data_IF_425078394902
#
_entry.id   IF_425078394902
#
_cell.length_a   1.000
_cell.length_b   1.000
_cell.length_c   1.000
_cell.angle_alpha   90.00
_cell.angle_beta   90.00
_cell.angle_gamma   90.00
#
_symmetry.space_group_name_H-M   'P 1'
#
loop_
_entity.id
_entity.type
_entity.pdbx_description
1 polymer ?
#
# COMPACT_ATOMS: atom_id res chain seq x y z
N UNK A 1 -60.11 -36.85 -36.60
CA UNK A 1 -59.17 -35.47 -36.26
C UNK A 1 -58.88 -34.97 -35.03
N UNK A 2 -58.80 -35.34 -34.04
CA UNK A 2 -58.67 -34.66 -32.74
C UNK A 2 -57.31 -33.01 -32.59
N UNK A 3 -58.64 -32.05 -32.07
CA UNK A 3 -57.71 -30.50 -31.81
C UNK A 3 -57.57 -31.16 -30.50
N UNK A 4 -55.47 -31.10 -30.51
CA UNK A 4 -55.05 -30.58 -29.40
C UNK A 4 -54.85 -29.58 -29.04
N UNK A 5 -55.64 -28.44 -28.44
CA UNK A 5 -54.97 -27.22 -27.71
C UNK A 5 -53.81 -27.47 -27.08
N UNK A 6 -52.85 -26.93 -27.87
CA UNK A 6 -51.62 -26.32 -27.12
C UNK A 6 -51.43 -25.37 -25.70
N UNK A 7 -51.55 -26.65 -24.39
CA UNK A 7 -51.80 -26.07 -23.46
C UNK A 7 -50.62 -25.16 -22.89
N UNK A 8 -50.69 -23.81 -23.14
CA UNK A 8 -50.13 -22.77 -22.36
C UNK A 8 -49.60 -22.66 -21.18
N UNK A 9 -48.45 -23.27 -20.07
CA UNK A 9 -48.61 -22.58 -18.68
C UNK A 9 -48.43 -21.20 -18.27
N UNK A 10 -49.50 -21.18 -17.94
CA UNK A 10 -49.43 -19.48 -17.23
C UNK A 10 -48.39 -19.26 -16.59
N UNK A 11 -47.41 -17.56 -17.04
CA UNK A 11 -45.95 -17.75 -16.50
C UNK A 11 -46.20 -17.71 -15.49
N UNK A 12 -45.39 -18.61 -14.74
CA UNK A 12 -44.97 -18.58 -13.27
C UNK A 12 -44.81 -17.09 -12.70
N UNK A 13 -45.27 -16.53 -12.15
CA UNK A 13 -44.96 -15.65 -11.19
C UNK A 13 -44.15 -15.32 -10.66
N UNK A 14 -43.16 -14.90 -10.59
CA UNK A 14 -41.99 -14.86 -9.90
C UNK A 14 -42.54 -14.88 -8.47
N UNK A 15 -41.97 -15.05 -7.41
CA UNK A 15 -42.19 -15.52 -6.32
C UNK A 15 -41.97 -13.52 -6.20
N UNK A 16 -42.94 -12.73 -5.48
CA UNK A 16 -42.65 -11.08 -4.73
C UNK A 16 -40.99 -11.21 -4.06
N UNK A 17 -39.93 -9.95 -4.93
CA UNK A 17 -38.88 -9.63 -4.49
C UNK A 17 -38.80 -9.55 -3.00
N UNK A 18 -38.23 -10.35 -2.41
CA UNK A 18 -37.99 -10.25 -0.33
C UNK A 18 -37.89 -8.87 -0.31
N UNK A 19 -38.11 -8.71 0.48
CA UNK A 19 -38.24 -7.25 1.32
C UNK A 19 -36.62 -7.09 1.31
N UNK A 20 -35.72 -6.32 1.04
CA UNK A 20 -34.49 -6.43 1.83
C UNK A 20 -33.87 -5.97 2.92
N UNK A 21 -35.37 -5.07 3.49
CA UNK A 21 -35.34 -5.37 4.91
C UNK A 21 -34.89 -6.44 5.82
N UNK A 22 -35.43 -7.53 5.45
CA UNK A 22 -35.28 -8.69 6.27
C UNK A 22 -33.92 -9.75 6.43
N UNK A 23 -33.09 -9.17 5.58
CA UNK A 23 -31.54 -9.59 6.05
C UNK A 23 -30.59 -8.77 6.43
N UNK A 24 -31.45 -7.44 7.35
CA UNK A 24 -30.41 -6.45 7.98
C UNK A 24 -29.83 -7.16 9.05
N UNK A 25 -28.69 -7.83 9.01
CA UNK A 25 -27.54 -7.96 10.05
C UNK A 25 -27.82 -6.91 11.37
N UNK A 26 -28.48 -7.13 12.25
CA UNK A 26 -29.25 -5.69 13.32
C UNK A 26 -28.12 -5.01 13.76
N UNK A 27 -28.62 -3.53 12.65
CA UNK A 27 -27.80 -2.86 13.14
C UNK A 27 -26.83 -2.69 14.21
N UNK A 28 -25.44 -2.27 14.30
CA UNK A 28 -24.46 -1.97 14.97
C UNK A 28 -25.23 -1.12 16.38
N UNK A 29 -25.28 -1.38 17.63
CA UNK A 29 -25.38 -0.37 18.46
C UNK A 29 -25.28 0.24 18.89
N UNK A 30 -24.88 1.60 19.12
CA UNK A 30 -24.13 2.70 20.26
C UNK A 30 -23.89 2.12 21.61
N UNK A 31 -25.02 1.74 22.19
CA UNK A 31 -25.18 1.29 23.28
C UNK A 31 -24.27 0.26 23.59
N UNK A 32 -24.28 -0.78 22.89
CA UNK A 32 -23.77 -1.83 22.86
C UNK A 32 -22.14 -2.01 22.76
N UNK A 33 -21.73 -0.67 21.81
CA UNK A 33 -20.45 -0.52 21.54
C UNK A 33 -19.92 0.34 22.73
N UNK A 34 -20.28 1.08 23.49
CA UNK A 34 -19.91 1.99 24.59
C UNK A 34 -20.01 0.84 25.71
N UNK A 35 -20.82 -0.15 26.55
CA UNK A 35 -20.21 -1.12 26.76
C UNK A 35 -19.67 -2.08 26.32
N UNK A 36 -19.64 -2.64 25.37
CA UNK A 36 -17.94 -3.40 25.27
C UNK A 36 -16.63 -2.18 25.86
N UNK A 37 -16.66 -0.74 25.38
CA UNK A 37 -15.46 -0.15 25.62
C UNK A 37 -15.64 0.23 27.01
N UNK A 38 -16.51 0.23 27.78
CA UNK A 38 -16.45 -0.02 29.35
C UNK A 38 -15.70 -0.73 30.01
N UNK A 39 -15.82 -2.19 29.39
CA UNK A 39 -15.59 -3.50 30.29
C UNK A 39 -14.05 -3.54 29.24
N UNK A 40 -14.10 -4.02 28.06
CA UNK A 40 -13.60 -4.98 27.32
C UNK A 40 -12.19 -3.63 26.56
N UNK A 41 -12.49 -2.23 26.68
CA UNK A 41 -12.21 -1.31 26.04
C UNK A 41 -10.62 -1.26 25.73
N UNK A 42 -9.78 -1.53 27.35
CA UNK A 42 -8.64 -1.55 27.61
C UNK A 42 -7.76 -2.51 26.46
N UNK A 43 -8.52 -3.39 26.00
CA UNK A 43 -8.22 -4.67 24.68
C UNK A 43 -8.90 -4.00 23.27
N UNK A 44 -9.30 -3.39 23.57
CA UNK A 44 -10.00 -2.55 22.06
C UNK A 44 -11.05 -3.71 22.01
N UNK A 45 -11.72 -4.35 22.86
CA UNK A 45 -13.15 -5.25 22.37
C UNK A 45 -14.39 -4.76 21.39
N UNK A 46 -14.39 -3.32 21.69
CA UNK A 46 -15.39 -2.39 20.93
C UNK A 46 -14.81 -2.40 19.09
N UNK A 47 -13.63 -2.40 19.08
CA UNK A 47 -13.11 -2.41 17.66
C UNK A 47 -13.49 -3.89 17.08
N UNK A 48 -12.91 -4.42 17.66
CA UNK A 48 -13.52 -5.94 17.64
C UNK A 48 -14.90 -6.20 17.09
N UNK A 49 -16.14 -5.86 18.11
CA UNK A 49 -17.18 -5.64 17.56
C UNK A 49 -18.41 -4.97 16.65
N UNK A 50 -17.20 -3.52 16.27
CA UNK A 50 -16.84 -3.49 14.98
C UNK A 50 -16.57 -3.43 13.29
N UNK A 51 -16.01 -4.90 13.50
CA UNK A 51 -15.62 -5.35 12.55
C UNK A 51 -14.14 -4.81 12.38
N UNK A 52 -13.42 -4.05 13.12
CA UNK A 52 -11.93 -3.35 12.21
C UNK A 52 -11.38 -4.04 13.56
N UNK A 53 -11.07 -5.80 12.72
CA UNK A 53 -9.97 -6.91 13.35
C UNK A 53 -8.30 -6.21 12.95
N UNK A 54 -7.80 -5.64 12.08
CA UNK A 54 -6.38 -5.55 12.34
C UNK A 54 -6.20 -4.00 13.11
N UNK A 55 -7.20 -2.91 13.29
CA UNK A 55 -7.15 -1.86 14.45
C UNK A 55 -7.47 -2.06 16.05
N UNK A 56 -7.77 -3.45 15.78
CA UNK A 56 -8.65 -3.86 17.18
C UNK A 56 -7.12 -5.06 17.75
N UNK A 57 -6.55 -5.61 16.73
CA UNK A 57 -5.38 -6.11 16.84
C UNK A 57 -4.03 -5.67 17.11
N UNK A 58 -3.98 -4.11 16.34
CA UNK A 58 -2.58 -3.31 16.53
C UNK A 58 -2.71 -2.81 17.74
N UNK A 59 -4.33 -2.11 18.29
CA UNK A 59 -4.77 -1.93 20.01
C UNK A 59 -4.34 -2.53 20.94
N UNK A 60 -4.58 -3.92 20.56
CA UNK A 60 -4.54 -5.03 21.79
C UNK A 60 -3.16 -5.58 22.06
N UNK A 61 -2.33 -5.11 21.32
CA UNK A 61 -0.48 -5.79 20.55
C UNK A 61 -0.13 -4.72 21.39
N UNK A 62 -0.66 -3.28 21.48
CA UNK A 62 0.09 -1.50 22.28
C UNK A 62 -0.46 -1.58 23.10
N UNK A 63 -1.60 -1.83 24.10
CA UNK A 63 -2.95 -1.92 25.14
C UNK A 63 -3.36 -0.36 25.15
N UNK A 64 -3.67 -0.14 23.81
CA UNK A 64 -4.36 1.00 23.74
C UNK A 64 -3.38 2.40 23.84
N UNK A 65 -1.63 2.03 23.88
CA UNK A 65 -0.73 2.57 24.37
C UNK A 65 -1.15 3.62 25.47
N UNK A 66 -1.19 2.93 26.86
CA UNK A 66 -0.83 3.69 28.02
C UNK A 66 -2.82 3.87 28.40
N UNK A 67 -3.84 3.47 27.84
CA UNK A 67 -4.85 4.31 28.48
C UNK A 67 -5.49 5.56 27.70
N UNK A 68 -4.76 5.88 26.92
CA UNK A 68 -5.19 7.11 26.26
C UNK A 68 -5.72 7.06 25.14
N UNK A 69 -5.99 5.42 24.80
CA UNK A 69 -6.63 5.51 23.17
C UNK A 69 -7.88 4.74 23.80
N UNK A 70 -7.97 4.72 25.18
CA UNK A 70 -9.29 4.44 25.83
C UNK A 70 -10.26 5.62 25.67
N UNK A 71 -9.36 6.93 26.36
CA UNK A 71 -10.01 8.32 26.54
C UNK A 71 -10.41 8.79 25.18
N UNK A 72 -9.91 8.50 24.26
CA UNK A 72 -9.91 8.80 22.93
C UNK A 72 -11.06 8.04 22.06
N UNK A 73 -11.18 6.77 22.40
CA UNK A 73 -12.22 5.86 21.86
C UNK A 73 -14.03 6.45 22.12
N UNK A 74 -13.73 6.69 23.45
CA UNK A 74 -14.80 7.71 23.87
C UNK A 74 -15.51 8.64 22.65
N UNK A 75 -14.85 9.07 21.91
CA UNK A 75 -15.34 10.21 20.71
C UNK A 75 -14.93 9.56 19.01
N UNK A 76 -14.17 8.11 19.33
CA UNK A 76 -14.29 7.76 17.58
C UNK A 76 -15.60 6.61 18.06
N UNK A 77 -16.15 6.48 18.74
CA UNK A 77 -16.95 5.21 18.54
C UNK A 77 -18.48 5.66 17.56
N UNK A 78 -18.41 7.16 18.09
CA UNK A 78 -20.06 7.58 17.38
C UNK A 78 -19.79 7.26 15.70
N UNK A 79 -18.52 7.95 15.44
CA UNK A 79 -18.08 8.22 13.92
C UNK A 79 -17.77 6.53 13.25
N UNK A 80 -17.10 5.70 14.55
CA UNK A 80 -17.45 4.08 14.11
C UNK A 80 -18.45 3.57 13.75
N UNK A 81 -19.44 3.63 14.77
CA UNK A 81 -20.43 3.16 14.71
C UNK A 81 -21.31 3.44 13.30
N UNK A 82 -21.45 4.95 12.65
CA UNK A 82 -22.16 5.21 11.76
C UNK A 82 -21.55 4.62 10.94
N UNK A 83 -19.87 4.60 10.10
CA UNK A 83 -19.32 4.09 9.50
C UNK A 83 -19.75 2.48 9.11
N UNK A 84 -20.05 1.47 10.43
CA UNK A 84 -20.38 0.32 10.74
C UNK A 84 -21.65 0.21 9.90
N UNK A 85 -22.49 0.70 10.28
CA UNK A 85 -23.94 1.09 9.87
C UNK A 85 -23.91 1.54 8.42
N UNK A 86 -23.10 2.46 7.88
CA UNK A 86 -23.17 2.53 6.28
C UNK A 86 -22.58 1.84 5.55
N UNK A 87 -21.72 0.88 5.90
CA UNK A 87 -20.86 -0.15 5.58
C UNK A 87 -21.85 -1.35 5.09
N UNK A 88 -22.83 -1.52 6.49
CA UNK A 88 -23.78 -2.59 6.01
C UNK A 88 -24.89 -1.95 5.46
N UNK A 89 -25.40 -1.19 4.71
CA UNK A 89 -26.25 -0.57 3.99
C UNK A 89 -25.90 -0.32 2.65
N UNK A 90 -24.15 -0.10 2.42
CA UNK A 90 -23.43 0.17 1.21
C UNK A 90 -23.85 -1.55 1.14
N UNK A 91 -23.13 -2.48 1.68
CA UNK A 91 -22.96 -3.68 1.39
C UNK A 91 -24.29 -4.23 0.38
N UNK A 92 -25.51 -4.53 1.62
CA UNK A 92 -27.06 -4.23 0.66
C UNK A 92 -27.17 -3.97 -0.29
N UNK A 93 -27.14 -2.44 -0.42
CA UNK A 93 -26.78 -1.62 -1.91
C UNK A 93 -25.95 -1.91 -3.24
N UNK A 94 -25.02 -2.61 -2.67
CA UNK A 94 -23.46 -3.21 -4.10
C UNK A 94 -24.39 -4.52 -4.13
N UNK A 95 -24.61 -5.17 -3.00
CA UNK A 95 -25.49 -6.78 -3.37
C UNK A 95 -26.71 -6.77 -4.16
N UNK A 96 -27.75 -5.62 -4.23
CA UNK A 96 -28.21 -4.85 -5.09
C UNK A 96 -28.26 -4.30 -6.45
N UNK A 97 -26.76 -4.24 -6.44
CA UNK A 97 -26.50 -3.44 -7.69
C UNK A 97 -25.10 -3.40 -8.34
N UNK A 98 -24.80 -4.77 -8.01
CA UNK A 98 -22.87 -5.13 -7.81
C UNK A 98 -22.83 -4.46 -9.09
N UNK A 99 -21.64 -3.23 -9.23
CA UNK A 99 -20.77 -3.20 -10.10
C UNK A 99 -19.74 -4.48 -9.43
N UNK A 100 -19.30 -4.60 -10.93
CA UNK A 100 -18.67 -6.28 -10.88
C UNK A 100 -17.28 -5.46 -10.55
N UNK A 101 -16.15 -5.75 -9.73
CA UNK A 101 -15.03 -5.68 -9.25
C UNK A 101 -14.30 -4.46 -10.64
N UNK A 102 -14.17 -3.27 -10.43
CA UNK A 102 -13.61 -2.04 -11.17
C UNK A 102 -12.71 -3.22 -12.96
N UNK A 103 -13.32 -2.87 -13.94
CA UNK A 103 -13.06 -4.14 -14.67
C UNK A 103 -11.17 -4.04 -14.82
N UNK A 104 -10.75 -5.48 -15.26
CA UNK A 104 -9.08 -5.41 -15.36
C UNK A 104 -9.06 -4.33 -16.85
N UNK A 105 -7.83 -3.70 -16.55
CA UNK A 105 -7.50 -3.03 -17.84
C UNK A 105 -7.35 -3.72 -18.80
N UNK A 106 -7.94 -3.16 -20.12
CA UNK A 106 -7.64 -3.98 -21.86
C UNK A 106 -6.13 -5.05 -21.69
N UNK A 107 -5.19 -4.52 -20.98
CA UNK A 107 -4.08 -4.85 -21.44
C UNK A 107 -3.40 -5.83 -20.37
N UNK A 108 -4.14 -6.03 -19.43
CA UNK A 108 -4.04 -7.05 -18.22
C UNK A 108 -4.39 -8.45 -18.94
N UNK A 109 -4.82 -8.56 -19.26
CA UNK A 109 -5.27 -9.86 -20.53
C UNK A 109 -4.01 -10.23 -21.20
N UNK A 110 -3.16 -9.53 -21.93
CA UNK A 110 -2.66 -9.71 -23.05
C UNK A 110 -1.08 -10.47 -22.31
N UNK A 111 -1.51 -11.64 -22.62
CA UNK A 111 0.23 -12.23 -22.54
C UNK A 111 1.05 -12.07 -23.20
N UNK A 112 2.28 -11.52 -23.56
CA UNK A 112 3.46 -11.41 -23.55
C UNK A 112 4.53 -12.33 -23.19
N UNK A 113 5.62 -13.01 -24.41
CA UNK A 113 6.40 -14.11 -24.07
C UNK A 113 7.76 -12.96 -23.00
N UNK A 114 7.47 -12.17 -23.69
CA UNK A 114 8.87 -11.04 -22.75
C UNK A 114 8.36 -10.75 -21.11
N UNK A 115 6.93 -10.90 -20.79
CA UNK A 115 6.08 -10.60 -19.81
C UNK A 115 6.77 -12.21 -19.24
N UNK A 116 6.28 -13.19 -19.49
CA UNK A 116 6.66 -14.33 -18.78
C UNK A 116 8.02 -14.54 -18.43
N UNK A 117 9.44 -14.11 -19.33
CA UNK A 117 10.90 -13.86 -18.78
C UNK A 117 10.53 -13.41 -17.81
N UNK A 118 9.97 -12.28 -17.69
CA UNK A 118 9.95 -11.43 -16.74
C UNK A 118 9.64 -11.75 -15.01
N UNK A 119 9.09 -12.36 -15.32
CA UNK A 119 8.37 -12.69 -13.87
C UNK A 119 9.19 -13.55 -12.87
N UNK A 120 10.18 -14.41 -13.37
CA UNK A 120 11.25 -14.61 -12.55
C UNK A 120 12.39 -13.55 -11.94
N UNK A 121 12.50 -12.86 -12.65
CA UNK A 121 13.54 -11.53 -12.22
C UNK A 121 12.80 -10.42 -11.00
N UNK A 122 11.58 -10.37 -11.50
CA UNK A 122 10.50 -9.48 -10.86
C UNK A 122 10.63 -10.28 -9.32
N UNK A 123 10.46 -11.85 -8.93
CA UNK A 123 9.79 -12.32 -8.50
C UNK A 123 11.45 -12.31 -7.27
N UNK A 124 12.77 -12.73 -7.97
CA UNK A 124 14.01 -12.87 -7.48
C UNK A 124 14.67 -11.16 -7.09
N UNK A 125 14.20 -10.16 -7.75
CA UNK A 125 14.10 -8.69 -7.28
C UNK A 125 13.32 -8.57 -6.02
N UNK A 126 12.09 -9.15 -5.95
CA UNK A 126 11.42 -8.74 -4.82
C UNK A 126 11.72 -9.32 -3.03
N UNK A 127 12.50 -10.31 -3.86
CA UNK A 127 13.11 -11.20 -2.12
C UNK A 127 14.23 -11.16 -1.77
N UNK A 128 15.05 -11.13 -2.96
CA UNK A 128 16.81 -10.60 -2.42
C UNK A 128 17.06 -9.17 -2.82
N UNK A 129 16.64 -8.54 -3.95
CA UNK A 129 17.59 -7.14 -3.80
C UNK A 129 16.97 -6.28 -2.61
N UNK A 130 15.84 -6.06 -1.57
CA UNK A 130 16.03 -5.47 -0.58
C UNK A 130 16.59 -5.99 0.74
N UNK A 131 16.82 -7.57 0.64
CA UNK A 131 17.89 -8.16 1.87
C UNK A 131 19.17 -7.53 1.09
N UNK A 132 19.50 -7.66 -0.14
CA UNK A 132 21.29 -7.33 -0.76
C UNK A 132 21.59 -5.64 -0.21
N UNK A 133 20.40 -5.08 -0.38
CA UNK A 133 20.44 -3.47 0.26
C UNK A 133 20.45 -3.26 1.60
N UNK A 134 19.89 -3.86 2.24
CA UNK A 134 19.88 -4.10 3.76
C UNK A 134 21.46 -4.73 4.29
N UNK A 135 21.80 -5.76 3.66
CA UNK A 135 23.28 -6.38 4.31
C UNK A 135 24.30 -5.12 3.63
N UNK A 136 24.33 -4.46 2.83
CA UNK A 136 25.20 -3.29 2.05
C UNK A 136 24.85 -2.23 3.58
N UNK A 137 23.62 -1.65 3.82
CA UNK A 137 23.59 -0.36 4.72
C UNK A 137 24.12 -0.76 5.64
N UNK A 138 24.06 -2.18 6.30
CA UNK A 138 24.84 -2.83 7.59
C UNK A 138 26.00 -2.56 7.93
N UNK A 139 26.93 -3.29 6.69
CA UNK A 139 27.92 -3.46 6.29
C UNK A 139 28.70 -2.23 5.95
N UNK A 140 28.05 -1.15 5.70
CA UNK A 140 28.15 0.04 5.74
C UNK A 140 28.23 1.32 7.11
N UNK A 141 27.85 0.61 8.22
CA UNK A 141 26.91 1.01 9.20
C UNK A 141 26.09 1.99 9.27
N UNK A 142 24.93 2.26 8.36
CA UNK A 142 24.08 2.90 8.02
C UNK A 142 22.91 2.38 8.44
N UNK A 143 23.09 2.17 9.88
CA UNK A 143 21.22 1.64 10.48
C UNK A 143 19.93 2.27 9.65
N UNK A 144 20.04 3.46 10.08
CA UNK A 144 18.57 4.61 9.38
C UNK A 144 18.16 3.79 7.72
N UNK A 145 19.30 3.70 7.45
CA UNK A 145 19.10 3.64 5.54
C UNK A 145 18.46 1.93 5.56
N UNK A 146 19.30 1.26 6.32
CA UNK A 146 18.66 -0.07 6.40
C UNK A 146 17.16 -0.09 6.51
N UNK A 147 16.57 0.66 7.79
CA UNK A 147 15.66 0.98 8.39
C UNK A 147 14.42 1.60 7.42
N UNK A 148 15.44 2.23 6.40
CA UNK A 148 14.37 3.35 5.50
C UNK A 148 13.78 2.20 4.74
N UNK A 149 15.24 1.41 4.03
CA UNK A 149 15.08 0.27 2.97
C UNK A 149 13.61 -0.84 3.05
N UNK A 150 13.71 -1.26 4.95
CA UNK A 150 12.23 -1.98 5.20
C UNK A 150 11.09 -1.36 4.90
N UNK A 151 11.02 -0.25 5.71
CA UNK A 151 9.70 0.51 5.40
C UNK A 151 9.50 0.75 3.78
N UNK A 152 10.29 1.17 3.16
CA UNK A 152 10.05 1.65 1.47
C UNK A 152 9.69 0.48 0.77
N UNK A 153 10.38 -1.33 1.51
CA UNK A 153 9.94 -2.32 1.01
C UNK A 153 8.21 -2.64 1.03
N UNK A 154 7.67 -2.56 2.38
CA UNK A 154 6.78 -2.44 3.01
C UNK A 154 5.41 -1.67 2.21
N UNK A 155 5.73 -0.44 2.36
CA UNK A 155 5.03 0.55 1.56
C UNK A 155 4.70 0.76 -0.02
N UNK A 156 5.78 0.79 -0.70
CA UNK A 156 5.92 0.47 -2.36
C UNK A 156 4.95 -1.32 -2.37
N UNK A 157 5.61 -2.14 -1.62
CA UNK A 157 5.17 -3.61 -2.17
C UNK A 157 3.33 -3.79 -1.85
N UNK A 158 3.14 -3.13 -0.61
CA UNK A 158 1.86 -3.32 -0.56
C UNK A 158 0.93 -2.20 -1.21
N UNK A 159 1.61 -0.80 -1.54
CA UNK A 159 0.79 0.40 -2.50
C UNK A 159 -0.17 -0.40 -3.44
N UNK A 160 0.04 -1.44 -4.00
CA UNK A 160 -1.47 -1.42 -4.89
C UNK A 160 -2.97 -2.11 -3.95
N UNK A 161 -2.46 -2.64 -3.03
CA UNK A 161 -3.20 -3.76 -2.23
C UNK A 161 -4.05 -2.37 -1.19
N UNK A 162 -3.22 -1.13 -0.71
CA UNK A 162 -3.60 -0.64 -0.36
C UNK A 162 -4.49 0.61 -0.16
N UNK A 163 -4.41 1.00 -1.87
CA UNK A 163 -5.04 1.97 -2.90
C UNK A 163 -6.55 2.63 -2.33
N UNK A 164 -7.52 1.37 -2.82
CA UNK A 164 -8.98 1.04 -2.00
C UNK A 164 -8.67 1.14 -0.71
N UNK A 165 -8.01 1.05 0.22
CA UNK A 165 -8.57 1.68 1.46
C UNK A 165 -8.08 2.99 2.26
N UNK A 166 -6.92 3.03 1.28
CA UNK A 166 -6.61 4.56 1.56
C UNK A 166 -7.83 5.93 1.14
N UNK A 167 -8.40 5.41 -0.23
CA UNK A 167 -9.58 6.53 -0.65
C UNK A 167 -10.82 6.17 0.45
N UNK A 168 -10.85 5.28 1.15
CA UNK A 168 -12.26 5.06 2.24
C UNK A 168 -11.56 6.00 3.54
N UNK A 169 -10.92 6.99 3.87
CA UNK A 169 -10.67 8.17 4.57
C UNK A 169 -10.49 9.26 4.55
N UNK A 170 -11.27 10.11 3.25
CA UNK A 170 -11.32 11.51 2.99
C UNK A 170 -10.99 12.74 3.86
N UNK A 171 -10.41 12.47 5.30
CA UNK A 171 -9.68 12.76 6.25
C UNK A 171 -8.30 12.98 5.99
N UNK A 172 -7.81 11.82 5.16
CA UNK A 172 -6.09 11.56 5.02
C UNK A 172 -5.70 13.01 3.90
N UNK A 173 -6.47 13.39 3.35
CA UNK A 173 -6.20 14.15 2.29
C UNK A 173 -6.02 15.27 2.92
N UNK A 174 -6.12 15.86 4.09
CA UNK A 174 -6.27 17.31 4.98
C UNK A 174 -5.02 17.34 5.18
N UNK A 175 -4.21 16.17 5.20
CA UNK A 175 -2.96 15.99 5.88
C UNK A 175 -1.82 16.27 4.68
N UNK A 176 -1.03 17.71 4.77
CA UNK A 176 -0.51 17.80 4.00
C UNK A 176 0.68 16.51 2.78
N UNK A 177 1.27 16.08 3.68
CA UNK A 177 2.10 15.15 3.25
C UNK A 177 1.27 13.58 2.72
N UNK A 178 0.40 13.31 3.32
CA UNK A 178 -0.32 12.38 3.42
C UNK A 178 -1.45 12.33 2.52
N UNK A 179 -1.97 13.63 1.47
CA UNK A 179 -2.52 13.72 0.98
C UNK A 179 -2.18 13.86 -0.47
N UNK A 180 -0.65 14.49 -0.69
CA UNK A 180 0.29 14.30 -0.99
C UNK A 180 0.62 12.86 -1.94
N UNK A 181 0.98 11.81 -0.70
CA UNK A 181 1.41 10.35 -1.27
C UNK A 181 0.01 9.85 -1.85
N UNK A 182 -1.23 9.92 -1.41
CA UNK A 182 -2.26 8.95 -1.95
C UNK A 182 -2.66 9.72 -3.26
N UNK A 183 -2.26 11.23 -3.51
CA UNK A 183 -2.32 11.57 -4.97
C UNK A 183 -1.47 10.90 -6.01
N UNK A 184 -0.40 11.29 -5.53
CA UNK A 184 0.53 9.83 -6.45
C UNK A 184 0.12 8.69 -6.72
N UNK A 185 -0.05 8.13 -6.01
CA UNK A 185 -0.98 7.04 -5.71
C UNK A 185 -1.84 6.25 -6.49
N UNK A 186 -2.75 7.48 -6.63
CA UNK A 186 -3.93 7.40 -6.95
C UNK A 186 -3.85 7.63 -8.68
N UNK A 187 -2.58 8.69 -9.11
CA UNK A 187 -2.37 9.30 -10.52
C UNK A 187 -1.75 8.29 -11.18
N UNK A 188 -0.49 7.28 -10.52
CA UNK A 188 -0.42 6.21 -10.80
C UNK A 188 -0.82 5.58 -11.55
N UNK A 189 -1.77 5.09 -10.24
CA UNK A 189 -2.91 3.81 -10.43
C UNK A 189 -3.44 4.33 -11.98
N UNK A 190 -4.35 5.00 -11.98
CA UNK A 190 -4.90 6.10 -13.66
C UNK A 190 -3.81 5.95 -14.57
N UNK A 191 -2.60 6.11 -14.29
CA UNK A 191 -2.02 6.28 -15.47
C UNK A 191 -1.28 4.51 -15.84
N UNK A 192 -1.56 3.79 -15.15
CA UNK A 192 -1.23 2.25 -15.48
C UNK A 192 -2.27 1.52 -15.61
N UNK A 193 -3.65 2.35 -15.01
CA UNK A 193 -4.80 1.37 -15.63
C UNK A 193 -5.00 1.79 -17.23
N UNK A 194 -4.34 2.86 -17.80
CA UNK A 194 -4.93 3.03 -19.26
C UNK A 194 -3.21 2.91 -20.07
N UNK A 195 -2.02 2.71 -19.35
CA UNK A 195 -1.03 2.43 -19.81
C UNK A 195 -0.31 1.06 -19.54
N UNK A 196 0.11 0.40 -20.39
CA UNK A 196 0.61 -0.82 -20.05
C UNK A 196 1.72 -0.50 -19.24
N UNK A 197 2.68 -0.81 -18.18
CA UNK A 197 3.91 -0.86 -17.98
C UNK A 197 4.86 -1.58 -18.54
N UNK A 198 6.03 -0.84 -18.93
CA UNK A 198 6.91 -1.70 -19.52
C UNK A 198 7.90 -2.56 -19.09
N UNK A 199 9.09 -2.86 -19.61
CA UNK A 199 9.99 -4.14 -19.10
C UNK A 199 10.20 -3.48 -18.31
N UNK A 200 10.47 -4.60 -17.06
CA UNK A 200 10.84 -4.71 -15.98
C UNK A 200 12.24 -3.77 -15.70
N UNK A 201 13.53 -4.18 -16.71
CA UNK A 201 14.49 -3.44 -17.03
C UNK A 201 14.53 -2.19 -17.28
N UNK A 202 13.53 -1.96 -17.92
CA UNK A 202 13.30 -0.43 -17.95
C UNK A 202 13.36 0.26 -16.69
N UNK A 203 12.50 -0.14 -16.19
CA UNK A 203 12.34 0.26 -14.53
C UNK A 203 13.63 0.16 -14.57
N UNK A 204 14.40 -0.71 -13.88
CA UNK A 204 15.31 -0.88 -13.25
C UNK A 204 16.41 -0.02 -13.44
N UNK A 205 16.88 0.64 -14.84
CA UNK A 205 17.79 1.65 -15.19
C UNK A 205 16.56 2.96 -15.72
N UNK A 206 15.56 3.05 -14.48
CA UNK A 206 14.91 4.32 -14.62
C UNK A 206 15.71 5.27 -14.59
N UNK A 207 16.48 5.45 -13.57
CA UNK A 207 17.62 6.89 -13.63
C UNK A 207 18.16 7.29 -14.95
N UNK A 208 18.24 6.83 -15.75
CA UNK A 208 19.35 7.00 -17.20
C UNK A 208 17.83 6.48 -18.36
N UNK A 209 17.35 6.07 -18.14
CA UNK A 209 15.67 5.35 -19.20
C UNK A 209 14.73 6.55 -18.85
N UNK A 210 14.85 7.09 -18.29
CA UNK A 210 13.44 7.77 -17.85
C UNK A 210 14.01 9.23 -18.44
N UNK A 211 15.53 9.84 -18.40
CA UNK A 211 15.46 11.16 -18.79
C UNK A 211 15.38 10.91 -20.44
N UNK A 212 15.83 9.93 -21.14
CA UNK A 212 16.19 9.41 -22.06
C UNK A 212 14.69 9.23 -22.56
N UNK A 213 13.35 8.91 -21.89
CA UNK A 213 11.80 8.79 -22.97
C UNK A 213 11.56 10.03 -22.56
N UNK A 214 11.85 10.81 -21.49
CA UNK A 214 11.15 12.89 -22.02
C UNK A 214 10.89 13.18 -23.48
N UNK A 215 12.46 12.68 -23.98
CA UNK A 215 12.64 13.25 -25.07
C UNK A 215 11.61 12.74 -26.65
N UNK A 216 11.45 11.06 -26.19
CA UNK A 216 10.50 10.99 -27.12
C UNK A 216 8.82 10.04 -27.01
N UNK A 217 8.19 10.56 -25.83
CA UNK A 217 7.03 10.04 -25.98
C UNK A 217 6.53 10.87 -24.48
N UNK A 218 5.02 11.30 -24.96
CA UNK A 218 4.38 12.01 -23.83
C UNK A 218 4.54 11.19 -22.81
N UNK A 219 4.03 10.03 -23.27
CA UNK A 219 3.65 9.18 -22.07
C UNK A 219 4.79 8.55 -21.02
N UNK A 220 5.50 9.09 -21.33
CA UNK A 220 7.26 9.03 -20.63
C UNK A 220 7.22 10.06 -19.65
N UNK A 221 6.96 11.70 -20.73
CA UNK A 221 6.92 12.85 -19.90
C UNK A 221 6.18 12.58 -18.38
N UNK A 222 4.41 12.37 -18.62
CA UNK A 222 3.82 12.07 -17.74
C UNK A 222 4.43 11.07 -16.84
N UNK A 223 4.68 9.81 -16.93
CA UNK A 223 5.46 8.89 -16.11
C UNK A 223 6.49 9.07 -15.24
N UNK A 224 7.73 9.93 -15.98
CA UNK A 224 8.34 10.87 -15.21
C UNK A 224 8.31 11.79 -14.42
N UNK A 225 7.02 12.59 -14.48
CA UNK A 225 6.68 13.55 -13.33
C UNK A 225 6.04 12.88 -12.34
N UNK A 226 5.39 12.28 -12.36
CA UNK A 226 4.57 10.82 -11.11
C UNK A 226 5.94 10.26 -11.02
N UNK A 227 6.77 9.60 -11.54
CA UNK A 227 7.78 9.31 -10.24
C UNK A 227 9.03 10.31 -10.23
N UNK A 228 9.24 11.88 -10.28
CA UNK A 228 10.02 13.02 -10.11
C UNK A 228 9.13 13.36 -8.66
N UNK A 229 7.67 13.49 -8.08
CA UNK A 229 7.13 13.34 -7.01
C UNK A 229 7.51 12.39 -5.84
N UNK A 230 7.70 10.98 -6.56
CA UNK A 230 8.31 10.11 -5.63
C UNK A 230 9.76 10.44 -5.40
N UNK A 231 10.45 10.57 -5.92
CA UNK A 231 11.95 10.97 -5.54
C UNK A 231 12.08 12.35 -5.31
N UNK A 232 11.16 12.94 -5.02
CA UNK A 232 11.81 14.81 -4.55
C UNK A 232 10.86 14.29 -3.15
N UNK A 233 9.74 12.98 -2.66
CA UNK A 233 9.90 12.85 -1.04
C UNK A 233 10.72 12.07 -0.39
N UNK A 234 10.92 11.59 -1.57
CA UNK A 234 12.56 10.16 -0.42
C UNK A 234 13.32 10.87 -0.50
N UNK A 235 13.95 12.33 -1.50
CA UNK A 235 15.29 13.40 -1.57
C UNK A 235 14.81 13.83 -0.12
N UNK A 236 13.86 14.26 0.41
CA UNK A 236 13.27 15.38 1.21
C UNK A 236 13.69 14.41 2.28
N UNK A 237 13.25 12.95 2.58
CA UNK A 237 13.54 12.39 4.24
C UNK A 237 14.93 12.19 4.14
N UNK A 238 15.19 11.67 3.21
CA UNK A 238 16.93 11.52 3.05
C UNK A 238 17.92 12.61 3.64
N UNK A 239 17.66 14.09 2.97
CA UNK A 239 18.14 15.40 3.32
C UNK A 239 17.88 15.18 5.31
N UNK A 240 16.30 15.40 5.37
CA UNK A 240 15.99 15.51 6.78
C UNK A 240 16.70 13.98 7.56
N UNK A 241 17.08 13.10 7.45
CA UNK A 241 17.39 12.30 8.46
C UNK A 241 19.04 12.41 8.30
N UNK A 242 19.31 13.38 6.81
CA UNK A 242 20.70 12.83 7.23
C UNK A 242 21.71 14.72 7.96
N UNK A 243 20.41 15.69 8.16
CA UNK A 243 20.35 16.65 8.89
C UNK A 243 20.60 16.33 10.87
N UNK A 244 19.54 15.48 10.73
CA UNK A 244 19.37 15.22 12.36
C UNK A 244 20.34 14.07 12.65
N UNK A 245 21.21 13.21 12.04
CA UNK A 245 22.02 12.14 12.26
C UNK A 245 23.94 12.69 12.18
N UNK A 246 23.48 14.36 11.71
CA UNK A 246 24.97 15.11 11.53
C UNK A 246 25.68 14.77 13.17
N UNK A 247 24.79 15.58 13.70
CA UNK A 247 25.30 15.39 15.14
C UNK A 247 25.89 14.58 15.86
N UNK A 248 25.66 13.37 15.51
CA UNK A 248 25.89 12.36 16.34
C UNK A 248 26.85 11.38 15.47
N UNK A 249 26.97 11.20 13.81
CA UNK A 249 28.11 10.86 13.09
C UNK A 249 29.51 11.87 12.98
N UNK A 250 29.26 13.06 12.71
CA UNK A 250 30.75 13.47 12.62
C UNK A 250 31.87 14.77 13.35
N UNK A 251 30.79 15.14 14.58
CA UNK A 251 31.68 15.99 15.56
C UNK A 251 31.82 14.37 16.95
N UNK A 252 33.01 14.78 17.49
CA UNK A 252 34.14 15.89 17.10
C UNK A 252 35.40 15.81 16.19
N UNK A 253 35.31 14.76 15.49
CA UNK A 253 36.55 14.68 14.33
C UNK A 253 36.39 15.14 12.87
N UNK A 254 35.04 15.30 12.49
CA UNK A 254 35.12 16.23 11.17
C UNK A 254 34.24 17.30 11.38
N UNK A 255 35.19 18.98 10.97
CA UNK A 255 33.89 20.10 10.83
C UNK A 255 33.05 19.90 9.86
N UNK A 256 32.42 20.87 9.71
CA UNK A 256 30.82 20.68 8.62
C UNK A 256 31.36 21.24 7.27
N UNK A 257 32.57 21.85 7.15
CA UNK A 257 33.26 22.12 5.90
C UNK A 257 33.78 21.04 5.06
N UNK A 258 34.40 20.37 6.10
CA UNK A 258 34.98 18.99 5.97
C UNK A 258 34.13 18.31 5.33
N UNK A 259 33.22 17.48 6.28
CA UNK A 259 32.00 16.90 6.21
C UNK A 259 31.29 16.92 4.62
N UNK A 260 30.85 18.22 4.39
CA UNK A 260 29.92 18.30 3.12
C UNK A 260 30.19 17.78 2.16
N UNK A 261 31.38 17.33 1.90
CA UNK A 261 31.59 16.67 0.45
C UNK A 261 30.98 15.44 0.86
N UNK A 262 31.59 14.36 2.05
CA UNK A 262 31.38 13.24 2.43
C UNK A 262 30.10 12.87 2.28
N UNK A 263 29.24 14.07 2.94
CA UNK A 263 27.64 13.58 3.00
C UNK A 263 27.08 14.05 1.68
N UNK A 264 27.34 14.80 1.15
CA UNK A 264 26.74 14.77 -0.46
C UNK A 264 26.74 13.89 -1.11
N UNK A 265 28.33 13.20 -1.09
CA UNK A 265 27.98 11.81 -2.06
C UNK A 265 27.54 10.65 -1.04
N UNK A 266 27.50 10.40 -0.02
CA UNK A 266 26.72 9.74 0.91
C UNK A 266 25.30 9.79 0.27
N UNK A 267 24.51 11.00 0.74
CA UNK A 267 23.28 11.38 0.25
C UNK A 267 22.62 10.64 -1.70
N UNK A 268 24.30 10.81 -2.04
CA UNK A 268 23.88 10.58 -3.45
C UNK A 268 23.93 9.47 -3.55
N UNK A 269 24.47 8.40 -2.90
CA UNK A 269 24.64 7.19 -3.11
C UNK A 269 23.53 6.44 -2.67
N UNK A 270 23.03 6.71 -0.97
CA UNK A 270 21.37 6.42 -0.91
C UNK A 270 20.55 7.21 -2.06
N UNK A 271 20.69 8.08 -2.22
CA UNK A 271 19.50 8.37 -2.90
C UNK A 271 19.55 7.34 -4.15
N UNK A 272 20.28 7.32 -5.21
CA UNK A 272 20.30 6.04 -6.14
C UNK A 272 20.06 4.83 -6.26
N UNK A 273 20.76 4.26 -4.95
CA UNK A 273 20.00 3.38 -3.83
C UNK A 273 18.84 2.97 -3.75
N UNK A 274 17.90 3.84 -2.85
CA UNK A 274 16.43 3.93 -3.30
C UNK A 274 16.00 3.66 -4.53
N UNK A 275 16.39 4.40 -5.54
CA UNK A 275 16.12 5.15 -6.65
C UNK A 275 16.06 3.60 -7.58
N UNK A 276 16.79 2.34 -7.30
CA UNK A 276 17.07 1.21 -8.10
C UNK A 276 15.77 0.74 -7.71
N UNK A 277 15.85 0.52 -5.88
CA UNK A 277 14.70 -0.31 -5.52
C UNK A 277 13.16 0.02 -5.49
N UNK A 278 13.14 1.49 -5.59
CA UNK A 278 10.90 1.81 -5.30
C UNK A 278 10.64 1.78 -6.70
N UNK A 279 11.51 2.04 -7.84
CA UNK A 279 10.74 2.70 -9.04
C UNK A 279 10.19 1.37 -9.77
N UNK A 280 11.12 -0.01 -9.97
CA UNK A 280 10.68 -1.31 -9.93
C UNK A 280 10.21 -1.70 -8.93
N UNK A 281 9.91 -1.60 -8.26
CA UNK A 281 9.09 -2.15 -6.78
C UNK A 281 7.35 -1.16 -7.31
N UNK A 282 7.67 -0.45 -7.38
CA UNK A 282 6.36 0.60 -7.65
C UNK A 282 5.49 -0.01 -8.92
N UNK A 283 6.26 -0.08 -10.05
CA UNK A 283 5.56 -0.57 -11.33
C UNK A 283 5.20 -2.08 -11.48
N UNK A 284 6.48 -2.84 -11.15
CA UNK A 284 5.76 -4.69 -10.59
C UNK A 284 4.35 -4.85 -9.73
N UNK A 285 4.78 -3.72 -8.26
CA UNK A 285 3.53 -4.03 -7.79
C UNK A 285 2.08 -3.64 -8.31
N UNK A 286 1.96 -2.49 -8.73
CA UNK A 286 1.15 -1.98 -9.75
C UNK A 286 0.39 -2.85 -11.04
N UNK A 287 1.69 -3.62 -11.90
CA UNK A 287 1.21 -4.63 -12.78
C UNK A 287 0.63 -5.05 -12.17
N UNK A 288 1.34 -6.11 -11.22
CA UNK A 288 0.49 -7.54 -10.71
C UNK A 288 -0.83 -7.29 -10.05
N UNK A 289 -1.05 -5.97 -9.56
CA UNK A 289 -2.27 -5.62 -8.90
C UNK A 289 -3.00 -5.18 -9.96
N UNK A 290 -3.30 -4.85 -10.65
CA UNK A 290 -3.69 -4.66 -11.88
C UNK A 290 -3.92 -5.61 -12.92
N UNK A 291 -3.86 -6.82 -12.75
CA UNK A 291 -3.33 -8.30 -13.41
C UNK A 291 -4.27 -9.18 -12.78
N UNK A 292 -4.95 -8.20 -11.35
CA UNK A 292 -5.89 -9.61 -10.54
C UNK A 292 -4.68 -10.05 -9.98
N UNK A 293 -3.27 -10.12 -9.90
CA UNK A 293 -2.50 -10.81 -8.98
C UNK A 293 -2.30 -10.31 -7.25
N UNK A 294 -3.05 -9.79 -6.64
CA UNK A 294 -3.03 -9.05 -5.92
C UNK A 294 -1.96 -10.21 -4.55
N UNK A 295 -2.40 -10.83 -4.68
CA UNK A 295 -1.85 -11.65 -3.42
C UNK A 295 -0.55 -12.24 -3.75
N UNK A 296 -0.43 -12.17 -4.79
CA UNK A 296 1.33 -12.37 -5.08
C UNK A 296 1.99 -11.59 -4.91
N UNK A 297 2.03 -10.02 -5.22
CA UNK A 297 2.22 -8.89 -4.62
C UNK A 297 2.62 -8.78 -3.01
N UNK A 298 1.56 -9.11 -2.49
CA UNK A 298 1.46 -9.11 -1.12
C UNK A 298 2.22 -10.25 -0.52
N UNK A 299 2.24 -11.50 -0.94
CA UNK A 299 2.83 -12.56 -0.30
C UNK A 299 4.56 -12.67 -0.59
N UNK A 300 4.63 -11.88 -1.44
CA UNK A 300 6.48 -11.39 -1.97
C UNK A 300 6.77 -10.60 -1.44
N UNK A 301 6.31 -9.49 -1.10
CA UNK A 301 6.19 -8.32 0.19
C UNK A 301 6.82 -8.43 1.13
N UNK A 302 5.49 -9.47 1.82
CA UNK A 302 5.81 -10.04 3.25
C UNK A 302 7.22 -11.18 3.29
N UNK A 303 7.47 -11.71 2.33
CA UNK A 303 8.67 -12.71 2.19
C UNK A 303 10.31 -12.34 2.20
N UNK A 304 9.86 -10.98 1.18
CA UNK A 304 10.89 -9.94 1.16
C UNK A 304 11.16 -9.39 2.15
N UNK A 305 10.04 -8.81 2.77
CA UNK A 305 10.23 -8.11 4.31
C UNK A 305 11.01 -9.18 5.27
N UNK A 306 10.51 -10.56 5.49
CA UNK A 306 10.87 -11.22 6.66
C UNK A 306 12.32 -11.19 6.12
N UNK A 307 12.56 -11.65 4.81
CA UNK A 307 14.31 -12.03 4.95
C UNK A 307 15.08 -11.07 4.99
N UNK A 308 14.37 -9.43 4.33
CA UNK A 308 15.31 -8.39 4.68
C UNK A 308 15.21 -7.87 6.35
N UNK A 309 14.69 -8.35 7.03
CA UNK A 309 14.71 -8.27 8.76
C UNK A 309 15.93 -9.07 9.33
N UNK A 310 15.78 -10.86 8.65
CA UNK A 310 16.47 -11.98 8.83
C UNK A 310 18.00 -10.96 8.40
N UNK A 311 18.39 -10.43 7.62
CA UNK A 311 19.47 -10.14 6.93
C UNK A 311 20.15 -9.75 7.78
N UNK A 312 19.25 -8.31 7.76
CA UNK A 312 19.51 -7.27 8.87
C UNK A 312 20.10 -7.76 10.27
N UNK A 313 19.48 -8.69 11.02
CA UNK A 313 19.55 -9.47 12.20
C UNK A 313 20.79 -10.21 12.17
N UNK A 314 21.19 -10.89 11.52
CA UNK A 314 22.29 -12.00 11.36
C UNK A 314 24.04 -11.08 10.95
N UNK A 315 23.61 -9.89 10.56
CA UNK A 315 24.84 -9.22 9.97
C UNK A 315 24.79 -7.77 11.27
N UNK A 316 23.87 -7.60 12.21
CA UNK A 316 23.96 -6.73 13.56
C UNK A 316 25.16 -7.05 14.36
N UNK A 317 26.39 -6.42 14.72
CA UNK A 317 27.37 -7.07 15.44
C UNK A 317 26.29 -7.38 17.17
N UNK A 318 26.87 -8.29 17.60
CA UNK A 318 26.63 -8.45 18.33
C UNK A 318 26.83 -7.80 19.81
N UNK A 319 25.96 -6.95 20.09
CA UNK A 319 26.36 -5.85 20.83
C UNK A 319 27.13 -6.61 22.63
#
# INVERSE_FOLDING_TARGET
MSNQEIFFPEASEKPPLADPSQNLSTPKSYVTAYFIWLFLGIIGGHRFYLGKWFTGLLYAVSFGFLGVGWLLDFFLIVPMVKSARKKATLQVLSEANVPEEAPLPAWAKESSFFGLLELPFQIMFFLFFPGILVIFAVLLHQIEFAIMIVVLLALVGLLGSFQKTLLQYPFLDKIPALGDAISIVTDLHKFYYNNKPRSFLYYLFYPVSGFIGILFSEKSRIEFKLYLKILGSLLLVLIIDTIFSYSSLYPPHLDWKDAIFIIFLQLIMMFFALLSLVIPMVSTSFQWNLQGRKRTSQFFTFLGLSLAIFFGNLWLPSR
#
